data_IF_342967635781
#
_entry.id   IF_342967635781
#
_cell.length_a   1.000
_cell.length_b   1.000
_cell.length_c   1.000
_cell.angle_alpha   90.00
_cell.angle_beta   90.00
_cell.angle_gamma   90.00
#
_symmetry.space_group_name_H-M   'P 1'
#
loop_
_entity.id
_entity.type
_entity.pdbx_description
1 polymer ?
#
# COMPACT_ATOMS: atom_id res chain seq x y z
N UNK A 1 7.58 -5.34 75.13
CA UNK A 1 6.40 -5.38 73.72
C UNK A 1 5.52 -4.75 73.93
N UNK A 2 5.15 -3.78 73.90
CA UNK A 2 3.40 -2.86 74.40
C UNK A 2 3.38 -1.83 74.00
N UNK A 3 2.55 -1.44 72.84
CA UNK A 3 2.26 0.37 72.30
C UNK A 3 2.35 1.39 73.18
N UNK A 4 2.37 1.91 72.40
CA UNK A 4 2.75 3.81 72.51
C UNK A 4 2.01 4.13 71.15
N UNK A 5 1.06 4.91 70.87
CA UNK A 5 0.60 5.77 69.76
C UNK A 5 -0.04 6.41 70.40
N UNK A 6 0.35 7.72 70.44
CA UNK A 6 -0.73 8.93 70.34
C UNK A 6 -1.36 9.53 69.48
N UNK A 7 -2.34 10.19 69.24
CA UNK A 7 -3.15 10.99 68.44
C UNK A 7 -2.82 12.03 68.40
N UNK A 8 -3.49 13.60 67.17
CA UNK A 8 -3.35 14.35 66.81
C UNK A 8 -1.69 14.71 66.26
N UNK A 9 -1.85 15.41 65.19
CA UNK A 9 -2.80 16.86 64.64
C UNK A 9 -2.57 16.43 62.74
N UNK A 10 -3.81 17.45 62.51
CA UNK A 10 -4.38 17.88 61.13
C UNK A 10 -3.39 19.32 61.07
N UNK A 11 -2.52 19.46 60.03
CA UNK A 11 -2.10 21.14 59.30
C UNK A 11 -2.01 20.71 57.99
N UNK A 12 -2.99 21.19 56.99
CA UNK A 12 -2.80 21.49 55.66
C UNK A 12 -2.04 22.74 55.33
N UNK A 13 -1.12 22.87 54.76
CA UNK A 13 0.06 23.71 54.16
C UNK A 13 -0.43 23.77 52.40
N UNK A 14 -0.41 24.89 51.88
CA UNK A 14 -0.87 24.95 50.48
C UNK A 14 0.79 24.08 49.86
N UNK A 15 1.06 23.78 48.93
CA UNK A 15 1.63 23.06 47.65
C UNK A 15 1.12 23.63 46.59
N UNK A 16 1.02 24.46 45.89
CA UNK A 16 1.51 24.99 44.51
C UNK A 16 2.51 25.24 44.38
N UNK A 17 3.41 24.44 43.64
CA UNK A 17 4.37 24.46 42.49
C UNK A 17 3.95 24.75 41.13
N UNK A 18 3.70 25.77 40.54
CA UNK A 18 3.83 25.76 38.56
C UNK A 18 5.30 25.80 38.30
N UNK A 19 5.64 25.27 37.71
CA UNK A 19 4.64 25.07 36.48
C UNK A 19 5.45 23.53 35.75
N UNK A 20 4.08 23.05 35.06
CA UNK A 20 4.35 22.23 34.21
C UNK A 20 3.33 21.72 33.33
N UNK A 21 2.63 22.54 32.22
CA UNK A 21 2.00 21.89 31.16
C UNK A 21 2.89 22.38 29.84
N UNK A 22 4.20 21.69 29.34
CA UNK A 22 3.95 22.07 27.77
C UNK A 22 3.40 20.84 27.16
N UNK A 23 2.29 21.24 26.74
CA UNK A 23 1.83 19.96 26.05
C UNK A 23 2.44 19.61 24.69
N UNK A 24 3.16 18.71 24.88
CA UNK A 24 4.17 18.68 23.76
C UNK A 24 2.54 18.15 22.11
N UNK A 25 2.82 19.14 21.23
CA UNK A 25 2.14 18.39 20.19
C UNK A 25 2.80 17.30 19.63
N UNK A 26 2.43 16.41 19.71
CA UNK A 26 2.90 15.16 18.86
C UNK A 26 2.41 15.32 17.66
N UNK A 27 3.58 15.84 16.58
CA UNK A 27 3.36 15.71 15.40
C UNK A 27 3.68 14.67 15.16
N UNK A 28 2.43 13.38 15.04
CA UNK A 28 2.27 12.23 14.12
C UNK A 28 2.76 13.11 12.76
N UNK A 29 3.66 12.75 12.21
CA UNK A 29 4.48 12.37 11.29
C UNK A 29 3.74 11.51 10.36
N UNK A 30 2.73 10.95 9.78
CA UNK A 30 2.59 9.99 8.57
C UNK A 30 3.82 10.18 8.23
N UNK A 31 4.44 9.05 7.78
CA UNK A 31 5.05 8.41 7.07
C UNK A 31 4.84 8.17 5.57
N UNK A 32 4.75 8.99 4.71
CA UNK A 32 4.37 8.99 3.18
C UNK A 32 4.63 7.88 2.62
N UNK A 33 3.91 6.61 2.46
CA UNK A 33 4.02 5.61 2.13
C UNK A 33 4.66 5.58 0.59
N UNK A 34 6.03 4.92 0.06
CA UNK A 34 6.03 5.38 -1.29
C UNK A 34 5.77 4.32 -1.93
N UNK A 35 4.54 4.98 -2.83
CA UNK A 35 3.95 3.86 -3.89
C UNK A 35 5.11 3.06 -4.85
N UNK A 36 4.74 2.07 -5.14
CA UNK A 36 5.63 0.56 -5.19
C UNK A 36 5.01 0.56 -7.13
N UNK A 37 5.63 0.97 -8.10
CA UNK A 37 5.43 0.72 -9.30
C UNK A 37 6.72 -0.24 -10.08
N UNK A 38 5.86 -1.18 -11.02
CA UNK A 38 6.74 -2.41 -11.50
C UNK A 38 5.80 -1.98 -13.36
N UNK A 39 6.61 -2.29 -13.47
CA UNK A 39 6.13 -2.81 -15.33
C UNK A 39 6.38 -4.42 -15.52
N UNK A 40 5.54 -5.01 -16.36
CA UNK A 40 5.61 -6.54 -16.52
C UNK A 40 5.07 -6.54 -18.23
N UNK A 41 5.51 -7.63 -18.38
CA UNK A 41 5.37 -8.20 -20.36
C UNK A 41 4.77 -9.64 -20.22
N UNK A 42 3.54 -9.29 -20.56
CA UNK A 42 3.31 -10.64 -20.92
C UNK A 42 2.89 -10.80 -22.33
N UNK A 43 2.74 -11.88 -23.12
CA UNK A 43 2.56 -12.11 -24.46
C UNK A 43 1.49 -13.30 -24.77
N UNK A 44 0.28 -12.61 -25.40
CA UNK A 44 -1.11 -13.48 -25.12
C UNK A 44 -2.18 -13.10 -26.30
N UNK A 45 -2.66 -13.54 -26.62
CA UNK A 45 -4.02 -12.68 -27.22
C UNK A 45 -5.24 -13.87 -26.73
N UNK A 46 -6.31 -13.08 -26.30
CA UNK A 46 -8.00 -13.34 -26.04
C UNK A 46 -7.92 -13.24 -24.50
N UNK A 47 -8.19 -14.01 -23.81
CA UNK A 47 -8.49 -14.03 -22.25
C UNK A 47 -6.89 -14.13 -21.42
N UNK A 48 -6.63 -13.36 -20.80
CA UNK A 48 -5.48 -14.07 -19.97
C UNK A 48 -5.72 -13.76 -18.70
N UNK A 49 -4.95 -14.93 -18.05
CA UNK A 49 -4.69 -14.91 -16.19
C UNK A 49 -3.12 -14.92 -15.53
N UNK A 50 -2.80 -13.52 -15.16
CA UNK A 50 -1.11 -13.90 -14.63
C UNK A 50 -1.21 -13.15 -12.79
N UNK A 51 -0.42 -14.13 -12.26
CA UNK A 51 0.38 -13.36 -10.82
C UNK A 51 1.28 -12.95 -11.10
N UNK A 52 1.57 -11.46 -10.91
CA UNK A 52 2.64 -10.65 -10.54
C UNK A 52 3.21 -10.37 -9.61
N UNK A 53 4.81 -10.76 -9.17
CA UNK A 53 5.14 -11.10 -8.14
C UNK A 53 5.64 -9.57 -7.59
N UNK A 54 5.23 -9.16 -6.74
CA UNK A 54 5.52 -7.75 -6.40
C UNK A 54 5.24 -8.04 -4.55
N UNK A 55 6.92 -7.69 -4.16
CA UNK A 55 6.89 -8.01 -2.46
C UNK A 55 6.50 -6.30 -1.90
N UNK A 56 6.03 -7.01 -0.77
CA UNK A 56 5.21 -5.62 0.25
C UNK A 56 4.17 -5.51 -0.38
N UNK A 57 3.74 -5.79 -1.36
CA UNK A 57 1.81 -6.18 -1.77
C UNK A 57 1.08 -6.97 -0.76
N UNK A 58 -0.24 -6.36 -0.05
CA UNK A 58 -1.15 -7.06 1.15
C UNK A 58 -2.55 -7.06 0.39
N UNK A 59 -3.62 -7.76 0.74
CA UNK A 59 -5.00 -8.54 -0.16
C UNK A 59 -5.09 -6.75 0.81
N UNK A 60 -4.84 -6.17 1.17
CA UNK A 60 -5.49 -4.91 1.46
C UNK A 60 -4.63 -3.41 0.82
N UNK A 61 -3.95 -3.75 -0.01
CA UNK A 61 -2.85 -2.72 -0.87
C UNK A 61 -4.02 -2.07 -1.87
N UNK A 62 -3.71 -0.62 -2.35
CA UNK A 62 -4.92 -0.18 -3.42
C UNK A 62 -3.63 -0.69 -4.65
N UNK A 63 -4.29 -1.01 -5.53
CA UNK A 63 -3.90 -1.30 -6.76
C UNK A 63 -4.42 -0.85 -7.86
N UNK A 64 -3.74 -0.36 -8.72
CA UNK A 64 -4.16 0.02 -10.30
C UNK A 64 -3.26 -0.66 -11.04
N UNK A 65 -3.66 -1.03 -11.96
CA UNK A 65 -3.42 -1.69 -13.24
C UNK A 65 -3.73 -1.00 -14.76
N UNK A 66 -2.53 -0.91 -15.41
CA UNK A 66 -3.16 -0.17 -16.92
C UNK A 66 -2.18 -1.94 -17.88
N UNK A 67 -3.15 -1.47 -18.94
CA UNK A 67 -1.97 -2.05 -20.30
C UNK A 67 -1.95 -1.32 -21.69
N UNK A 68 -0.96 -1.75 -21.91
CA UNK A 68 -0.63 -1.29 -23.34
C UNK A 68 -0.04 -2.12 -24.25
N UNK A 69 -0.45 -1.70 -25.76
CA UNK A 69 0.56 -2.72 -26.45
C UNK A 69 2.23 -1.92 -26.52
N UNK A 70 3.32 -3.42 -26.92
CA UNK A 70 4.71 -2.68 -26.42
C UNK A 70 5.48 -2.84 -28.18
N UNK A 71 6.71 -2.29 -28.54
CA UNK A 71 7.24 -2.34 -29.15
C UNK A 71 8.00 -3.70 -28.94
N UNK A 72 9.35 -3.84 -30.20
CA UNK A 72 10.57 -4.89 -29.88
C UNK A 72 11.16 -4.48 -28.95
N UNK A 73 11.50 -3.13 -28.13
CA UNK A 73 11.71 -2.47 -27.43
C UNK A 73 11.36 -2.18 -25.89
N UNK A 74 10.47 -2.71 -25.90
CA UNK A 74 9.27 -2.38 -24.53
C UNK A 74 8.42 -1.40 -24.61
N UNK A 75 8.74 -0.59 -25.74
CA UNK A 75 8.39 0.86 -25.22
C UNK A 75 6.42 0.85 -25.73
N UNK A 76 5.75 1.33 -24.81
CA UNK A 76 4.25 1.36 -24.93
C UNK A 76 3.88 2.04 -25.78
N UNK A 77 3.22 1.48 -27.38
CA UNK A 77 2.63 2.32 -27.85
C UNK A 77 0.66 2.07 -28.18
N UNK A 78 -0.03 2.34 -29.19
CA UNK A 78 -1.00 2.46 -29.53
C UNK A 78 -0.77 1.75 -31.03
N UNK A 79 -1.24 0.29 -31.16
CA UNK A 79 -1.56 -0.17 -32.13
C UNK A 79 -2.96 -0.28 -32.72
N UNK A 80 -3.40 -1.47 -33.25
CA UNK A 80 -4.72 -2.20 -33.35
C UNK A 80 -5.50 -3.07 -32.14
N UNK A 81 -4.86 -3.33 -31.21
CA UNK A 81 -5.59 -4.42 -30.42
C UNK A 81 -6.17 -4.21 -29.26
N UNK A 82 -7.05 -4.30 -29.28
CA UNK A 82 -8.08 -3.83 -28.01
C UNK A 82 -7.53 -5.17 -26.91
N UNK A 83 -6.76 -3.75 -25.86
CA UNK A 83 -6.52 -4.51 -24.91
C UNK A 83 -7.14 -3.73 -23.43
N UNK A 84 -7.41 -4.87 -22.50
CA UNK A 84 -8.64 -4.80 -21.36
C UNK A 84 -7.87 -5.02 -20.26
N UNK A 85 -8.02 -5.02 -19.06
CA UNK A 85 -7.79 -5.46 -17.69
C UNK A 85 -9.34 -5.30 -17.09
N UNK A 86 -9.62 -6.59 -16.72
CA UNK A 86 -11.21 -6.55 -16.60
C UNK A 86 -10.77 -7.38 -14.68
N UNK A 87 -10.02 -7.67 -14.20
CA UNK A 87 -10.09 -7.98 -12.32
C UNK A 87 -8.25 -7.60 -12.18
N UNK A 88 -8.79 -7.25 -11.05
CA UNK A 88 -7.01 -6.64 -10.33
C UNK A 88 -7.10 -6.99 -8.81
N UNK A 89 -6.73 -7.91 -8.43
CA UNK A 89 -6.67 -8.61 -7.36
C UNK A 89 -5.63 -8.61 -6.50
N UNK A 90 -4.78 -7.49 -5.71
CA UNK A 90 -4.05 -7.88 -4.48
C UNK A 90 -4.01 -9.49 -3.75
N UNK A 91 -2.40 -9.49 -3.18
CA UNK A 91 -2.65 -11.05 -2.84
C UNK A 91 -1.17 -11.01 -2.22
N UNK A 92 -0.83 -11.59 -1.37
CA UNK A 92 0.31 -11.65 -0.28
C UNK A 92 1.58 -11.74 -1.37
N UNK A 93 2.01 -10.55 -1.58
CA UNK A 93 3.16 -10.42 -2.07
C UNK A 93 3.08 -10.29 -3.59
N UNK A 94 2.01 -10.36 -4.09
CA UNK A 94 1.65 -9.73 -5.42
C UNK A 94 0.51 -9.35 -5.89
N UNK A 95 0.16 -9.38 -6.72
CA UNK A 95 -1.40 -9.10 -7.65
C UNK A 95 -1.63 -10.29 -9.07
N UNK A 96 -3.07 -10.40 -8.61
CA UNK A 96 -3.66 -10.77 -9.75
C UNK A 96 -4.31 -10.36 -10.89
N UNK A 97 -4.09 -10.55 -11.64
CA UNK A 97 -4.61 -9.95 -13.17
C UNK A 97 -5.48 -10.85 -14.20
N UNK A 98 -6.56 -10.17 -14.26
CA UNK A 98 -7.34 -10.84 -15.66
C UNK A 98 -7.84 -9.95 -16.36
N UNK A 99 -7.52 -10.10 -17.78
CA UNK A 99 -7.73 -9.37 -18.76
C UNK A 99 -8.02 -9.98 -20.25
N UNK A 100 -7.89 -9.15 -21.40
CA UNK A 100 -8.04 -9.67 -23.13
C UNK A 100 -7.85 -8.84 -23.78
N UNK A 101 -7.20 -9.51 -25.35
CA UNK A 101 -6.48 -8.90 -26.01
C UNK A 101 -6.98 -9.10 -26.71
N UNK A 102 -7.50 -8.05 -27.96
CA UNK A 102 -8.50 -8.86 -28.63
C UNK A 102 -7.68 -8.59 -29.88
N UNK A 103 -6.85 -9.73 -30.47
CA UNK A 103 -5.79 -9.77 -31.66
C UNK A 103 -5.93 -10.90 -32.14
N UNK A 104 -5.83 -10.90 -33.58
CA UNK A 104 -5.87 -12.47 -33.74
C UNK A 104 -4.65 -13.49 -33.65
N UNK A 105 -3.33 -12.89 -32.71
CA UNK A 105 -2.72 -13.97 -32.81
C UNK A 105 -1.62 -13.50 -31.43
N UNK A 106 -0.81 -14.05 -30.92
CA UNK A 106 -0.56 -13.67 -29.51
C UNK A 106 0.44 -12.26 -29.74
N UNK A 107 0.18 -11.07 -29.11
CA UNK A 107 1.21 -9.66 -28.69
C UNK A 107 1.62 -9.93 -27.47
N UNK A 108 2.99 -8.78 -27.30
CA UNK A 108 3.25 -8.22 -26.20
C UNK A 108 2.33 -7.16 -26.00
N UNK A 109 1.90 -7.32 -24.82
CA UNK A 109 1.57 -6.20 -23.77
C UNK A 109 2.35 -6.02 -22.60
N UNK A 110 2.70 -4.44 -21.91
CA UNK A 110 2.75 -4.12 -20.80
C UNK A 110 1.69 -4.46 -20.22
N UNK A 111 2.03 -4.61 -18.99
CA UNK A 111 1.13 -4.48 -17.54
C UNK A 111 1.61 -3.73 -16.56
N UNK A 112 1.39 -2.23 -16.50
CA UNK A 112 1.75 -1.36 -15.57
C UNK A 112 1.39 -0.98 -14.16
N UNK A 113 1.63 -1.67 -13.08
CA UNK A 113 1.05 -1.65 -11.47
C UNK A 113 1.49 -0.49 -10.68
N UNK A 114 0.88 0.20 -10.54
CA UNK A 114 0.36 1.16 -9.24
C UNK A 114 0.09 0.18 -7.79
N UNK A 115 0.72 0.52 -7.36
CA UNK A 115 0.41 0.00 -5.33
C UNK A 115 0.87 1.39 -4.47
N UNK A 116 -0.37 1.57 -3.68
CA UNK A 116 -0.61 2.64 -2.75
C UNK A 116 -0.62 2.06 -1.34
#
# INVERSE_FOLDING_TARGET
MTTSEKVSETTFTDTVAEPLDAAGESDSQEADAQAIVKRFVVTSHGGYRTRLAIPGVSPFSVVMVSTSEVNAQDVPFQGNAVCQVHNVVPDNGGVRVRGFIDFGVDIRVQLAVFVA
#
